data_IF_541659528900
#
_entry.id   IF_541659528900
#
_cell.length_a   1.000
_cell.length_b   1.000
_cell.length_c   1.000
_cell.angle_alpha   90.00
_cell.angle_beta   90.00
_cell.angle_gamma   90.00
#
_symmetry.space_group_name_H-M   'P 1'
#
loop_
_entity.id
_entity.type
_entity.pdbx_description
1 polymer ?
#
# COMPACT_ATOMS: atom_id res chain seq x y z
N UNK A 1 0.51 20.65 -10.19
CA UNK A 1 -0.61 19.28 -9.73
C UNK A 1 -1.11 18.97 -10.88
N UNK A 2 -1.43 18.74 -12.14
CA UNK A 2 -1.78 18.58 -12.65
C UNK A 2 -1.11 16.91 -13.39
N UNK A 3 0.56 16.84 -13.13
CA UNK A 3 1.11 15.63 -13.27
C UNK A 3 0.41 14.17 -11.97
N UNK A 4 -0.12 15.18 -11.10
CA UNK A 4 -0.34 14.47 -9.72
C UNK A 4 -1.47 13.90 -10.26
N UNK A 5 -2.88 14.73 -10.43
CA UNK A 5 -3.92 13.94 -10.99
C UNK A 5 -3.56 13.02 -12.16
N UNK A 6 -2.93 13.03 -12.92
CA UNK A 6 -2.76 12.14 -14.00
C UNK A 6 -1.78 10.78 -13.20
N UNK A 7 -1.40 10.56 -12.50
CA UNK A 7 -0.95 9.52 -12.02
C UNK A 7 -1.62 9.03 -11.07
N UNK A 8 -2.77 9.77 -10.65
CA UNK A 8 -3.99 9.48 -9.83
C UNK A 8 -4.88 8.84 -10.41
N UNK A 9 -4.75 8.97 -11.92
CA UNK A 9 -5.83 8.71 -13.10
C UNK A 9 -5.58 7.34 -13.89
N UNK A 10 -4.14 7.22 -13.56
CA UNK A 10 -3.54 5.92 -14.16
C UNK A 10 -3.37 5.29 -13.48
N UNK A 11 -2.98 5.28 -11.99
CA UNK A 11 -2.62 4.08 -10.91
C UNK A 11 -3.87 3.83 -10.33
N UNK A 12 -4.39 2.71 -10.18
CA UNK A 12 -5.33 2.04 -9.89
C UNK A 12 -4.92 1.37 -8.65
N UNK A 13 -4.06 1.12 -8.03
CA UNK A 13 -3.69 0.46 -6.84
C UNK A 13 -3.16 1.16 -5.42
N UNK A 14 -2.73 2.50 -5.99
CA UNK A 14 -2.71 3.62 -5.01
C UNK A 14 -3.80 3.84 -3.96
N UNK A 15 -3.58 2.97 -2.78
CA UNK A 15 -4.49 3.25 -1.44
C UNK A 15 -4.94 4.46 -1.14
N UNK A 16 -3.45 5.64 -0.69
CA UNK A 16 -3.17 6.43 0.64
C UNK A 16 -2.68 7.51 -0.43
N UNK A 17 -2.47 9.19 -0.21
CA UNK A 17 -1.97 10.16 -0.75
C UNK A 17 -2.28 10.78 0.15
N UNK A 18 -1.48 11.45 0.56
CA UNK A 18 -1.31 13.22 1.81
C UNK A 18 -0.47 14.10 0.83
N UNK A 19 -1.02 15.39 0.67
CA UNK A 19 -0.29 16.32 -0.06
C UNK A 19 -0.53 17.64 0.70
N UNK A 20 0.38 17.93 0.84
CA UNK A 20 0.61 19.40 2.18
C UNK A 20 1.02 20.63 0.60
N UNK A 21 -0.04 21.27 0.81
CA UNK A 21 -0.28 22.35 0.33
C UNK A 21 0.27 23.82 0.29
N UNK A 22 0.53 24.44 0.02
CA UNK A 22 0.49 26.48 0.30
C UNK A 22 -0.63 26.75 0.23
N UNK A 23 -1.26 27.42 1.39
CA UNK A 23 -2.35 27.97 1.34
C UNK A 23 -3.14 29.04 0.49
N UNK A 24 -2.33 29.57 -0.43
CA UNK A 24 -2.26 30.07 -1.22
C UNK A 24 -2.45 29.50 -2.86
N UNK A 25 -1.71 28.23 -2.61
CA UNK A 25 -1.88 26.87 -3.74
C UNK A 25 -3.37 26.21 -3.60
N UNK A 26 -3.86 25.93 -2.34
CA UNK A 26 -4.95 25.08 -2.30
C UNK A 26 -6.24 24.85 -3.62
N UNK A 27 -6.48 26.26 -4.44
CA UNK A 27 -7.19 25.76 -5.44
C UNK A 27 -6.90 24.82 -6.47
N UNK A 28 -5.49 24.35 -6.60
CA UNK A 28 -4.79 23.37 -7.31
C UNK A 28 -5.09 21.93 -6.82
N UNK A 29 -5.33 22.43 -5.75
CA UNK A 29 -5.45 20.81 -4.70
C UNK A 29 -6.93 20.36 -5.18
N UNK A 30 -7.91 21.35 -5.99
CA UNK A 30 -9.41 20.70 -5.71
C UNK A 30 -9.65 19.41 -6.39
N UNK A 31 -8.89 19.62 -7.58
CA UNK A 31 -8.58 18.09 -8.69
C UNK A 31 -8.56 17.04 -7.99
N UNK A 32 -7.55 16.93 -7.10
CA UNK A 32 -7.07 15.98 -6.41
C UNK A 32 -8.23 15.07 -5.77
N UNK A 33 -9.26 16.21 -5.21
CA UNK A 33 -10.16 15.43 -4.35
C UNK A 33 -11.23 14.47 -5.48
N UNK A 34 -11.35 14.68 -6.57
CA UNK A 34 -12.61 13.93 -7.20
C UNK A 34 -11.44 12.32 -7.22
N UNK A 35 -10.41 12.19 -6.65
CA UNK A 35 -9.78 10.46 -6.83
C UNK A 35 -9.77 10.24 -5.03
N UNK A 36 -10.73 10.93 -4.32
CA UNK A 36 -10.76 10.88 -2.69
C UNK A 36 -12.31 9.67 -2.85
N UNK A 37 -12.16 8.43 -2.32
CA UNK A 37 -13.51 7.59 -1.92
C UNK A 37 -13.37 6.57 -3.64
N UNK A 38 -12.48 6.94 -4.48
CA UNK A 38 -12.60 5.81 -5.59
C UNK A 38 -11.98 4.39 -5.27
N UNK A 39 -12.91 3.71 -5.87
CA UNK A 39 -12.44 2.27 -6.16
C UNK A 39 -10.64 1.93 -6.78
N UNK A 40 -10.07 1.17 -5.16
CA UNK A 40 -8.59 0.22 -5.82
C UNK A 40 -9.11 -1.17 -6.87
N UNK A 41 -8.45 -1.48 -7.60
CA UNK A 41 -8.06 -2.46 -7.87
C UNK A 41 -7.25 -2.88 -7.17
N UNK A 42 -7.57 -4.38 -6.26
CA UNK A 42 -6.59 -5.19 -5.62
C UNK A 42 -6.03 -6.35 -6.86
N UNK A 43 -4.55 -6.05 -6.94
CA UNK A 43 -4.42 -7.53 -7.67
C UNK A 43 -5.07 -8.34 -6.68
N UNK A 44 -5.54 -9.54 -7.30
CA UNK A 44 -5.96 -10.77 -6.20
C UNK A 44 -5.02 -11.36 -5.68
N UNK A 45 -3.91 -11.09 -4.27
CA UNK A 45 -3.61 -11.53 -3.59
C UNK A 45 -4.57 -12.74 -2.97
N UNK A 46 -3.73 -13.57 -2.89
CA UNK A 46 -4.63 -15.00 -2.13
C UNK A 46 -4.25 -14.61 -1.03
N UNK A 47 -5.79 -14.36 -0.37
CA UNK A 47 -6.34 -14.09 0.87
C UNK A 47 -6.96 -15.83 1.49
N UNK A 48 -5.33 -16.68 1.60
CA UNK A 48 -5.59 -17.60 2.20
C UNK A 48 -6.67 -17.34 3.63
N UNK A 49 -7.87 -17.41 3.57
CA UNK A 49 -8.83 -17.16 4.35
C UNK A 49 -8.33 -18.12 5.78
N UNK A 50 -7.70 -18.48 6.64
CA UNK A 50 -7.59 -19.45 7.34
C UNK A 50 -9.34 -19.46 8.48
N UNK A 51 -10.09 -20.14 7.78
CA UNK A 51 -11.21 -20.74 8.23
C UNK A 51 -11.32 -21.31 9.58
N UNK A 52 -11.12 -20.78 10.83
CA UNK A 52 -10.81 -22.01 12.08
C UNK A 52 -12.32 -22.54 12.35
N UNK A 53 -12.66 -23.38 12.34
CA UNK A 53 -14.08 -24.14 12.70
C UNK A 53 -14.12 -23.50 14.35
N UNK A 54 -14.49 -23.12 14.33
CA UNK A 54 -15.36 -23.21 15.80
C UNK A 54 -16.33 -24.37 16.31
N UNK A 55 -15.63 -25.76 16.85
CA UNK A 55 -16.48 -26.76 16.76
C UNK A 55 -16.94 -26.94 17.88
N UNK A 56 -18.12 -26.52 18.06
CA UNK A 56 -19.25 -26.64 19.16
C UNK A 56 -19.53 -27.95 19.53
N UNK A 57 -18.80 -28.89 20.04
CA UNK A 57 -18.99 -29.80 20.95
C UNK A 57 -19.04 -31.71 19.89
N UNK A 58 -18.19 -32.02 20.49
CA UNK A 58 -17.80 -33.24 19.93
C UNK A 58 -18.96 -34.40 20.12
N UNK A 59 -19.78 -34.34 18.82
CA UNK A 59 -20.48 -35.50 18.64
C UNK A 59 -19.66 -37.15 18.42
N UNK A 60 -19.71 -38.11 18.78
CA UNK A 60 -18.79 -39.16 18.85
C UNK A 60 -18.16 -39.75 17.79
N UNK A 61 -16.98 -40.53 17.85
CA UNK A 61 -16.54 -40.64 16.84
C UNK A 61 -16.75 -41.92 15.95
N UNK A 62 -17.56 -42.09 15.12
CA UNK A 62 -17.81 -43.35 14.64
C UNK A 62 -16.54 -43.63 13.48
N UNK A 63 -15.61 -45.12 13.99
CA UNK A 63 -14.78 -45.49 13.01
C UNK A 63 -15.02 -45.88 11.58
N UNK A 64 -14.34 -45.22 10.73
CA UNK A 64 -14.48 -46.09 9.73
C UNK A 64 -13.27 -45.46 8.84
N UNK A 65 -12.66 -46.67 8.14
CA UNK A 65 -10.97 -46.23 8.07
C UNK A 65 -11.32 -45.87 6.25
N UNK A 66 -11.49 -44.91 5.38
CA UNK A 66 -10.55 -44.54 4.28
C UNK A 66 -10.04 -43.64 3.87
N UNK A 67 -8.87 -43.66 3.35
CA UNK A 67 -7.62 -43.47 2.24
C UNK A 67 -8.66 -42.53 1.28
N UNK A 68 -8.31 -41.44 1.51
CA UNK A 68 -8.33 -40.17 0.31
C UNK A 68 -7.86 -39.13 0.37
N UNK A 69 -6.64 -38.91 -0.07
CA UNK A 69 -6.09 -37.66 -0.53
C UNK A 69 -6.10 -36.19 0.54
N UNK A 70 -5.42 -35.74 0.53
CA UNK A 70 -4.95 -34.40 1.47
C UNK A 70 -5.51 -33.46 0.47
N UNK A 71 -6.54 -33.16 0.20
CA UNK A 71 -7.01 -31.32 0.30
C UNK A 71 -7.70 -31.24 2.18
N UNK A 72 -7.11 -30.18 2.42
CA UNK A 72 -7.17 -29.88 3.91
C UNK A 72 -8.53 -29.26 3.57
N UNK A 73 -9.79 -30.31 3.98
CA UNK A 73 -11.18 -29.81 4.19
C UNK A 73 -11.49 -29.70 5.63
N UNK A 74 -11.08 -28.75 6.01
CA UNK A 74 -11.27 -28.32 7.22
C UNK A 74 -13.20 -28.11 7.44
N UNK A 75 -13.66 -29.13 7.83
CA UNK A 75 -15.09 -29.45 8.30
C UNK A 75 -15.91 -29.50 7.60
N UNK A 76 -15.49 -30.23 6.15
CA UNK A 76 -16.55 -30.64 4.88
C UNK A 76 -16.96 -29.50 3.71
N UNK A 77 -15.83 -28.03 4.41
CA UNK A 77 -16.38 -26.95 3.10
C UNK A 77 -15.33 -26.84 2.26
N UNK A 78 -15.26 -26.70 1.01
CA UNK A 78 -14.92 -26.74 0.35
C UNK A 78 -13.74 -25.49 0.14
N UNK A 79 -12.13 -25.50 0.03
CA UNK A 79 -11.20 -24.33 0.80
C UNK A 79 -11.34 -23.04 -0.65
N UNK A 80 -11.58 -23.67 -1.59
CA UNK A 80 -12.00 -22.89 -2.65
C UNK A 80 -13.10 -22.05 -2.78
N UNK A 81 -14.39 -22.29 -2.67
CA UNK A 81 -15.91 -21.79 -2.07
C UNK A 81 -15.60 -20.69 -1.25
N UNK A 82 -14.79 -20.81 -0.01
CA UNK A 82 -14.49 -20.41 0.93
C UNK A 82 -13.92 -19.07 0.65
N UNK A 83 -12.69 -19.13 -0.24
CA UNK A 83 -11.89 -18.29 -0.60
C UNK A 83 -12.17 -17.35 -1.72
N UNK A 84 -13.36 -17.48 -2.26
CA UNK A 84 -14.68 -17.30 -3.33
C UNK A 84 -15.39 -16.60 -2.87
N UNK A 85 -15.76 -16.75 -1.27
CA UNK A 85 -16.80 -15.89 -0.32
C UNK A 85 -16.07 -15.09 0.02
N UNK A 86 -15.37 -15.00 0.79
CA UNK A 86 -14.46 -13.92 0.90
C UNK A 86 -13.83 -12.86 0.24
N UNK A 87 -13.66 -13.26 -0.72
CA UNK A 87 -12.94 -12.71 -1.83
C UNK A 87 -14.11 -11.23 -2.96
N UNK A 88 -15.27 -12.15 -2.55
CA UNK A 88 -16.76 -11.31 -2.68
C UNK A 88 -17.14 -10.59 -1.41
N UNK A 89 -16.80 -11.27 -0.68
CA UNK A 89 -17.27 -10.48 0.77
C UNK A 89 -16.28 -9.16 1.33
N UNK A 90 -14.63 -9.01 0.48
CA UNK A 90 -13.91 -7.89 0.95
C UNK A 90 -14.28 -6.48 0.53
N UNK A 91 -14.36 -5.76 1.48
CA UNK A 91 -14.93 -4.42 1.14
C UNK A 91 -14.42 -3.82 0.17
N UNK A 92 -15.08 -3.15 -0.81
CA UNK A 92 -14.02 -2.70 -1.89
C UNK A 92 -13.14 -1.46 -1.41
N UNK A 93 -11.51 -1.49 -1.01
CA UNK A 93 -10.92 -0.71 -0.56
C UNK A 93 -10.76 1.11 -1.42
N UNK A 94 -11.32 1.68 -0.88
CA UNK A 94 -11.12 2.98 -1.66
C UNK A 94 -10.43 3.98 -1.04
N UNK A 95 -9.94 4.32 -2.09
CA UNK A 95 -8.58 5.38 -2.35
C UNK A 95 -9.35 6.90 -1.31
N UNK A 96 -7.93 6.72 -0.39
CA UNK A 96 -7.67 7.84 0.46
C UNK A 96 -7.23 9.00 -0.18
N UNK A 97 -7.18 10.02 -0.62
CA UNK A 97 -6.30 11.11 -1.20
C UNK A 97 -6.70 12.74 0.04
N UNK A 98 -6.09 13.01 0.38
CA UNK A 98 -5.91 14.07 1.56
C UNK A 98 -5.25 15.37 1.23
N UNK A 99 -5.75 16.44 1.70
CA UNK A 99 -5.05 17.75 1.12
C UNK A 99 -5.15 18.49 2.47
N UNK A 100 -3.63 18.75 2.86
CA UNK A 100 -3.35 19.61 4.11
C UNK A 100 -2.93 20.82 3.41
N UNK A 101 -3.58 21.83 4.36
CA UNK A 101 -3.19 23.18 3.58
C UNK A 101 -1.55 23.65 4.86
N UNK A 102 -0.85 24.10 4.44
CA UNK A 102 0.13 24.67 4.90
C UNK A 102 0.40 26.43 4.64
N UNK A 103 1.13 27.06 5.73
CA UNK A 103 1.33 28.95 5.63
C UNK A 103 2.90 28.15 5.51
N UNK A 104 3.83 27.84 5.84
CA UNK A 104 4.86 27.65 6.06
C UNK A 104 5.63 27.26 4.56
N UNK A 105 7.10 27.72 4.03
CA UNK A 105 7.70 26.69 3.18
C UNK A 105 7.58 25.43 3.85
N UNK A 106 7.74 24.28 3.37
CA UNK A 106 8.50 23.64 3.36
C UNK A 106 9.64 23.86 2.98
N UNK A 107 10.93 23.98 3.94
CA UNK A 107 12.46 24.10 3.49
C UNK A 107 12.42 22.84 2.61
N UNK A 108 13.15 22.79 1.69
CA UNK A 108 13.58 21.39 0.69
C UNK A 108 14.91 21.23 1.34
N UNK A 109 15.15 20.28 2.29
CA UNK A 109 16.08 19.61 2.89
C UNK A 109 16.45 19.21 1.67
N UNK A 110 17.61 20.07 0.88
CA UNK A 110 18.66 20.11 -0.10
C UNK A 110 20.22 21.02 -0.02
N UNK A 111 20.15 20.96 1.17
CA UNK A 111 21.47 21.55 2.12
C UNK A 111 22.40 21.24 2.03
N UNK A 112 22.94 19.55 1.64
CA UNK A 112 24.05 19.05 2.00
C UNK A 112 25.12 19.37 0.70
N UNK A 113 25.35 20.60 0.72
CA UNK A 113 26.34 20.85 -0.60
C UNK A 113 27.96 20.18 0.54
N UNK A 114 28.17 19.54 0.19
CA UNK A 114 29.43 18.97 0.81
C UNK A 114 30.67 20.35 0.79
N UNK A 115 30.90 20.92 1.57
CA UNK A 115 31.99 21.76 1.44
C UNK A 115 33.57 20.77 1.78
N UNK A 116 33.46 20.01 1.15
CA UNK A 116 34.91 19.35 0.87
C UNK A 116 36.00 20.06 0.49
N UNK A 117 36.88 20.69 1.48
CA UNK A 117 37.99 21.87 1.49
C UNK A 117 39.07 20.69 0.40
N UNK A 118 38.69 20.43 -0.80
CA UNK A 118 40.08 20.49 -1.34
C UNK A 118 41.66 21.11 -1.22
N UNK A 119 42.08 20.61 -0.26
CA UNK A 119 43.42 20.55 0.26
C UNK A 119 44.44 21.16 -0.73
N UNK A 120 44.85 21.42 -1.53
CA UNK A 120 45.69 22.21 -2.10
C UNK A 120 47.17 21.52 -1.95
N UNK A 121 47.72 20.29 -1.94
CA UNK A 121 48.80 20.10 -1.34
C UNK A 121 49.71 20.42 -2.90
N UNK A 122 50.16 21.89 -2.73
CA UNK A 122 51.18 22.43 -3.48
C UNK A 122 52.96 21.89 -3.26
N UNK A 123 53.10 21.03 -3.90
CA UNK A 123 54.34 20.59 -4.32
C UNK A 123 54.94 21.91 -5.15
N UNK A 124 55.84 22.73 -3.97
CA UNK A 124 56.82 23.54 -4.70
C UNK A 124 58.36 22.84 -4.72
N UNK A 125 58.55 21.85 -5.83
CA UNK A 125 59.70 21.66 -6.14
C UNK A 125 60.19 22.81 -6.65
N UNK A 126 61.52 23.35 -6.12
CA UNK A 126 63.09 23.73 -6.88
C UNK A 126 63.95 24.17 -6.51
N UNK A 127 65.12 23.39 -6.07
CA UNK A 127 66.80 23.47 -6.08
C UNK A 127 66.87 24.63 -5.95
N UNK A 128 68.09 25.09 -5.04
CA UNK A 128 69.52 25.51 -4.94
C UNK A 128 70.65 24.80 -4.09
#
# INVERSE_FOLDING_TARGET
MEALGRMLTVNRHLAYLDVLIRSDLRKYGNPLKKHHLKPIARPAKSHQAIVIPARLSPAEPDRNKRDRRTESVVGGLDQRVVSQIFSFADPALLRRVFLRTTKYYVESYCDFSDDYDEEDDDDEEDGA
#
